data_IF_655623282891
#
_entry.id   IF_655623282891
#
_cell.length_a   1.000
_cell.length_b   1.000
_cell.length_c   1.000
_cell.angle_alpha   90.00
_cell.angle_beta   90.00
_cell.angle_gamma   90.00
#
_symmetry.space_group_name_H-M   'P 1'
#
loop_
_entity.id
_entity.type
_entity.pdbx_description
1 polymer ?
#
# COMPACT_ATOMS: atom_id res chain seq x y z
N UNK A 1 19.02 -69.20 8.78
CA UNK A 1 18.59 -67.70 9.43
C UNK A 1 19.41 -66.43 8.31
N UNK A 2 18.59 -65.99 7.60
CA UNK A 2 19.20 -64.92 6.20
C UNK A 2 18.76 -63.46 7.31
N UNK A 3 19.85 -62.76 7.38
CA UNK A 3 19.54 -61.21 7.49
C UNK A 3 19.22 -60.63 5.90
N UNK A 4 17.98 -60.11 6.70
CA UNK A 4 17.33 -59.02 6.09
C UNK A 4 18.24 -57.31 5.92
N UNK A 5 19.08 -57.01 5.24
CA UNK A 5 19.70 -55.67 5.22
C UNK A 5 18.53 -54.67 5.14
N UNK A 6 17.99 -53.75 5.91
CA UNK A 6 17.43 -52.69 5.47
C UNK A 6 18.02 -51.54 4.99
N UNK A 7 17.52 -50.92 3.81
CA UNK A 7 18.95 -49.48 3.20
C UNK A 7 17.94 -48.57 3.56
N UNK A 8 17.94 -47.75 4.77
CA UNK A 8 17.37 -46.58 4.68
C UNK A 8 17.93 -45.29 4.22
N UNK A 9 17.42 -45.46 3.26
CA UNK A 9 17.49 -44.05 2.61
C UNK A 9 17.07 -42.70 3.06
N UNK A 10 18.09 -42.04 3.62
CA UNK A 10 18.45 -40.95 4.30
C UNK A 10 18.10 -39.62 3.02
N UNK A 11 16.72 -39.54 3.11
CA UNK A 11 16.39 -38.07 2.14
C UNK A 11 16.91 -37.06 3.44
N UNK A 12 18.25 -35.97 2.17
CA UNK A 12 17.95 -35.30 2.81
C UNK A 12 17.16 -34.37 2.34
N UNK A 13 16.06 -33.87 2.85
CA UNK A 13 15.10 -32.70 2.93
C UNK A 13 16.17 -31.16 2.63
N UNK A 14 17.12 -30.82 1.52
CA UNK A 14 18.30 -29.67 1.48
C UNK A 14 16.87 -28.49 1.44
N UNK A 15 16.58 -27.78 2.70
CA UNK A 15 15.71 -26.61 2.54
C UNK A 15 16.47 -25.76 2.04
N UNK A 16 16.05 -25.05 0.89
CA UNK A 16 16.42 -24.19 -0.13
C UNK A 16 15.91 -22.98 0.42
N UNK A 17 16.89 -22.83 1.85
CA UNK A 17 16.82 -21.39 2.35
C UNK A 17 17.96 -20.34 2.06
N UNK A 18 18.53 -20.30 0.83
CA UNK A 18 19.18 -19.67 0.55
C UNK A 18 17.96 -18.11 -0.67
N UNK A 19 18.58 -17.11 -0.34
CA UNK A 19 18.22 -15.81 -1.38
C UNK A 19 16.48 -15.29 -0.95
N UNK A 20 16.28 -15.03 -0.21
CA UNK A 20 15.13 -14.16 0.12
C UNK A 20 15.77 -12.77 0.60
N UNK A 21 16.67 -13.08 1.49
CA UNK A 21 17.08 -11.29 1.99
C UNK A 21 17.90 -10.73 0.88
N UNK A 22 18.30 -11.32 -0.22
CA UNK A 22 18.82 -10.13 -1.04
C UNK A 22 17.47 -9.29 -2.18
N UNK A 23 16.75 -10.21 -2.16
CA UNK A 23 15.45 -9.46 -2.61
C UNK A 23 14.60 -8.82 -2.34
N UNK A 24 14.37 -9.06 -1.03
CA UNK A 24 13.90 -7.71 -0.18
C UNK A 24 14.84 -7.13 1.26
N UNK A 25 15.13 -6.17 0.96
CA UNK A 25 16.04 -5.20 1.38
C UNK A 25 15.53 -4.12 1.86
N UNK A 26 15.11 -3.65 2.71
CA UNK A 26 14.74 -2.06 3.22
C UNK A 26 15.81 -1.28 4.15
N UNK A 27 16.78 -1.99 4.00
CA UNK A 27 17.63 -1.19 4.81
C UNK A 27 18.75 -0.47 3.84
N UNK A 28 18.37 -0.21 2.67
CA UNK A 28 18.95 0.72 1.18
C UNK A 28 17.95 0.45 0.81
N UNK A 29 18.18 2.04 -0.28
CA UNK A 29 17.55 2.39 -0.87
C UNK A 29 18.11 2.72 -2.61
N UNK A 30 17.17 2.23 -3.69
CA UNK A 30 18.35 2.02 -4.95
C UNK A 30 18.20 3.58 -5.38
N UNK A 31 18.72 3.52 -6.14
CA UNK A 31 19.23 5.35 -7.09
C UNK A 31 18.64 5.25 -8.02
N UNK A 32 17.77 4.61 -8.68
CA UNK A 32 16.72 4.57 -9.79
C UNK A 32 15.66 3.62 -9.59
N UNK A 33 14.43 4.23 -9.63
CA UNK A 33 13.30 3.01 -9.22
C UNK A 33 13.31 1.82 -9.85
N UNK A 34 12.96 0.99 -8.79
CA UNK A 34 13.40 -0.18 -9.62
C UNK A 34 11.88 -1.11 -9.10
N UNK A 35 11.46 -2.97 -8.94
CA UNK A 35 11.21 -3.06 -8.21
C UNK A 35 11.50 -4.12 -6.93
N UNK A 36 10.41 -3.92 -5.99
CA UNK A 36 10.49 -4.41 -4.88
C UNK A 36 10.42 -5.53 -4.60
N UNK A 37 11.44 -6.82 -3.93
CA UNK A 37 10.49 -7.88 -3.64
C UNK A 37 11.00 -8.63 -4.78
N UNK A 38 11.39 -8.92 -5.91
CA UNK A 38 10.51 -9.29 -7.11
C UNK A 38 10.71 -10.82 -7.00
N UNK A 39 9.74 -11.94 -7.60
CA UNK A 39 9.40 -13.04 -7.38
C UNK A 39 8.67 -13.26 -5.94
N UNK A 40 8.99 -12.34 -4.77
CA UNK A 40 8.29 -12.83 -3.16
C UNK A 40 7.16 -11.64 -3.30
N UNK A 41 7.56 -10.58 -3.18
CA UNK A 41 6.55 -9.21 -3.10
C UNK A 41 5.58 -8.93 -4.83
N UNK A 42 6.77 -8.39 -5.51
CA UNK A 42 5.95 -8.00 -6.81
C UNK A 42 6.11 -9.66 -7.40
N UNK A 43 4.75 -9.85 -8.11
CA UNK A 43 4.47 -11.06 -8.65
C UNK A 43 3.87 -10.76 -9.84
N UNK A 44 3.44 -12.45 -10.67
CA UNK A 44 2.53 -12.00 -11.87
C UNK A 44 1.04 -11.61 -11.43
N UNK A 45 0.42 -11.52 -10.14
CA UNK A 45 -0.21 -10.97 -9.32
C UNK A 45 -0.27 -9.62 -9.16
N UNK A 46 -1.69 -8.99 -8.64
CA UNK A 46 -1.71 -7.59 -8.33
C UNK A 46 -1.12 -7.44 -6.81
N UNK A 47 -0.34 -6.80 -7.16
CA UNK A 47 0.24 -6.62 -5.69
C UNK A 47 0.31 -4.79 -5.52
N UNK A 48 -0.79 -4.08 -4.52
CA UNK A 48 -1.26 -2.70 -4.33
C UNK A 48 -0.94 -2.21 -2.94
N UNK A 49 -0.58 -1.02 -2.59
CA UNK A 49 -0.82 -0.67 -1.30
C UNK A 49 0.62 -1.05 -0.27
N UNK A 50 1.35 -0.71 0.58
CA UNK A 50 2.95 -1.11 0.99
C UNK A 50 2.84 -0.10 2.83
N UNK A 51 2.98 -1.14 3.69
CA UNK A 51 3.35 -1.04 5.22
C UNK A 51 4.35 -1.51 5.87
N UNK A 52 5.04 -0.83 6.28
CA UNK A 52 6.39 -1.59 6.58
C UNK A 52 6.13 -1.33 8.54
N UNK A 53 6.55 -2.40 9.41
CA UNK A 53 6.07 -2.13 11.01
C UNK A 53 7.08 -0.71 11.31
N UNK A 54 6.96 0.28 12.26
CA UNK A 54 7.88 1.03 13.11
C UNK A 54 9.19 -0.13 13.50
N UNK A 55 9.48 -1.03 13.64
CA UNK A 55 10.73 -1.70 13.73
C UNK A 55 11.25 -2.16 12.71
N UNK A 56 10.56 -2.51 11.11
CA UNK A 56 11.35 -3.00 10.14
C UNK A 56 11.23 -4.25 9.95
N UNK A 57 10.14 -5.08 10.62
CA UNK A 57 10.30 -6.43 10.84
C UNK A 57 9.11 -7.14 10.33
N UNK A 58 8.31 -6.31 9.67
CA UNK A 58 7.03 -6.87 9.32
C UNK A 58 6.83 -5.55 8.21
N UNK A 59 6.15 -6.38 6.88
CA UNK A 59 5.68 -5.74 6.03
C UNK A 59 4.60 -6.47 5.35
N UNK A 60 3.38 -5.69 5.40
CA UNK A 60 1.98 -5.41 5.17
C UNK A 60 1.55 -4.98 3.20
N UNK A 61 1.03 -6.14 2.54
CA UNK A 61 0.34 -5.09 1.71
C UNK A 61 -0.67 -5.70 1.04
N UNK A 62 -1.42 -5.19 0.19
CA UNK A 62 -2.47 -5.68 -0.61
C UNK A 62 -2.52 -6.85 -1.23
N UNK A 63 -2.83 -8.02 -1.72
CA UNK A 63 -2.49 -8.81 -2.54
C UNK A 63 -3.77 -9.22 -3.28
N UNK A 64 -3.90 -9.16 -4.62
CA UNK A 64 -5.27 -9.50 -5.23
C UNK A 64 -5.51 -10.45 -6.32
N UNK A 65 -5.57 -10.72 -7.02
CA UNK A 65 -6.08 -11.83 -7.78
C UNK A 65 -6.48 -11.22 -9.32
N UNK A 66 -6.03 -11.96 -10.47
CA UNK A 66 -5.65 -10.91 -11.78
C UNK A 66 -7.44 -9.98 -11.85
N UNK A 67 -8.49 -10.39 -11.55
CA UNK A 67 -9.83 -10.01 -11.46
C UNK A 67 -10.54 -8.91 -10.60
N UNK A 68 -9.55 -8.64 -9.52
CA UNK A 68 -9.31 -8.36 -8.16
C UNK A 68 -10.90 -8.02 -7.69
N UNK A 69 -11.25 -9.12 -7.54
CA UNK A 69 -12.38 -9.92 -7.14
C UNK A 69 -12.24 -10.56 -5.92
N UNK A 70 -10.70 -10.62 -5.17
CA UNK A 70 -10.51 -11.29 -4.13
C UNK A 70 -9.18 -10.41 -3.85
N UNK A 71 -9.20 -9.26 -2.38
CA UNK A 71 -7.73 -8.48 -2.37
C UNK A 71 -7.89 -8.64 -0.63
N UNK A 72 -6.58 -9.39 -0.58
CA UNK A 72 -6.43 -9.74 0.79
C UNK A 72 -4.95 -8.75 1.29
N UNK A 73 -4.97 -8.65 2.29
CA UNK A 73 -4.01 -8.18 3.06
C UNK A 73 -2.70 -9.33 3.52
N UNK A 74 -1.22 -9.16 3.22
CA UNK A 74 -0.70 -10.13 3.59
C UNK A 74 0.32 -9.93 3.99
N UNK A 75 0.75 -10.21 4.67
CA UNK A 75 2.37 -10.30 5.64
C UNK A 75 3.35 -10.83 5.34
N UNK A 76 4.76 -10.46 5.93
CA UNK A 76 5.83 -11.38 5.53
C UNK A 76 6.97 -10.56 6.84
N UNK A 77 7.17 -11.76 7.45
CA UNK A 77 7.92 -10.94 9.25
C UNK A 77 9.44 -11.48 8.98
N UNK A 78 10.62 -10.67 9.21
CA UNK A 78 11.90 -10.59 9.19
C UNK A 78 12.03 -11.65 10.36
N UNK A 79 12.72 -12.46 11.26
CA UNK A 79 13.43 -13.49 11.41
C UNK A 79 15.02 -13.08 11.71
N UNK A 80 15.51 -13.47 12.83
CA UNK A 80 17.28 -14.01 12.70
C UNK A 80 17.73 -14.76 11.21
N UNK A 81 17.00 -15.73 10.64
CA UNK A 81 17.11 -15.66 9.51
C UNK A 81 16.41 -15.19 8.21
N UNK A 82 15.99 -13.77 8.05
CA UNK A 82 15.69 -13.11 7.38
C UNK A 82 13.93 -12.89 7.00
N UNK A 83 13.76 -12.97 5.74
CA UNK A 83 12.30 -12.72 5.70
C UNK A 83 11.83 -14.19 5.58
N UNK A 84 10.86 -14.07 6.17
CA UNK A 84 10.03 -15.35 6.08
C UNK A 84 9.27 -15.43 4.97
N UNK A 85 8.53 -16.43 4.77
CA UNK A 85 7.33 -16.82 3.90
C UNK A 85 5.78 -15.70 4.01
N UNK A 86 5.59 -15.51 2.67
CA UNK A 86 3.74 -14.47 2.62
C UNK A 86 2.71 -15.31 3.44
N UNK A 87 2.31 -14.57 4.38
CA UNK A 87 0.96 -15.16 5.09
C UNK A 87 -0.49 -14.18 4.63
N UNK A 88 -1.40 -14.67 4.24
CA UNK A 88 -2.98 -13.91 4.65
C UNK A 88 -3.07 -13.70 6.16
N UNK A 89 -3.12 -12.48 6.46
CA UNK A 89 -3.62 -11.82 7.53
C UNK A 89 -4.48 -12.51 8.63
N UNK A 90 -4.53 -13.08 9.96
CA UNK A 90 -5.00 -13.84 10.16
C UNK A 90 -6.65 -13.48 10.56
N UNK A 91 -7.14 -12.26 10.58
CA UNK A 91 -8.11 -11.18 10.69
C UNK A 91 -8.72 -11.01 8.96
N UNK A 92 -7.73 -11.64 7.57
CA UNK A 92 -8.07 -11.09 6.07
C UNK A 92 -8.21 -12.61 5.56
N UNK A 93 -9.02 -12.55 4.14
CA UNK A 93 -9.05 -13.47 3.60
C UNK A 93 -10.83 -13.95 3.57
N UNK A 94 -11.77 -13.01 4.15
CA UNK A 94 -12.58 -13.37 3.65
C UNK A 94 -13.60 -11.96 3.15
N UNK A 95 -12.91 -11.01 3.52
CA UNK A 95 -13.89 -9.29 3.05
C UNK A 95 -12.93 -9.29 1.88
N UNK A 96 -12.96 -7.94 1.31
CA UNK A 96 -11.86 -7.06 0.84
C UNK A 96 -10.99 -6.52 1.70
N UNK A 97 -9.70 -6.43 2.34
CA UNK A 97 -9.16 -5.90 3.04
C UNK A 97 -7.75 -4.97 2.12
N UNK A 98 -7.93 -3.68 2.22
CA UNK A 98 -6.69 -3.08 1.41
C UNK A 98 -6.38 -2.12 2.26
N UNK A 99 -5.16 -1.63 1.80
CA UNK A 99 -4.41 -0.17 2.33
C UNK A 99 -4.29 -0.71 3.29
N UNK A 100 -3.19 -1.10 3.84
CA UNK A 100 -3.10 -0.99 5.81
C UNK A 100 -2.27 -0.11 5.85
N UNK A 101 -1.88 0.64 6.83
CA UNK A 101 -1.12 1.47 7.86
C UNK A 101 -1.29 1.71 9.40
N UNK A 102 0.08 1.06 9.41
CA UNK A 102 0.62 1.20 11.01
C UNK A 102 0.63 2.26 11.60
N UNK A 103 0.10 2.40 13.21
CA UNK A 103 0.19 3.16 14.07
C UNK A 103 1.70 3.38 14.30
N UNK A 104 2.16 4.41 14.75
CA UNK A 104 3.82 4.62 14.99
C UNK A 104 4.48 4.10 15.95
N UNK A 105 3.31 3.31 16.96
CA UNK A 105 4.30 2.59 17.87
C UNK A 105 3.84 1.43 17.31
N UNK A 106 3.79 0.88 16.43
CA UNK A 106 3.04 -0.87 15.69
C UNK A 106 2.69 -1.27 16.43
N UNK A 107 0.91 -0.85 16.97
CA UNK A 107 0.29 -1.55 17.91
C UNK A 107 -1.07 -2.11 17.37
N UNK A 108 -1.01 -0.77 16.63
CA UNK A 108 -2.20 -0.63 15.52
C UNK A 108 -2.16 -0.48 14.06
N UNK A 109 -3.41 -1.32 13.64
CA UNK A 109 -2.76 -1.51 11.95
C UNK A 109 -4.53 -1.02 11.16
N UNK A 110 -4.67 0.10 10.93
CA UNK A 110 -5.60 0.62 10.10
C UNK A 110 -5.41 0.24 8.98
N UNK A 111 -6.91 -0.11 7.90
CA UNK A 111 -7.21 -0.76 7.00
C UNK A 111 -8.37 -0.16 6.29
N UNK A 112 -8.30 -0.17 4.80
CA UNK A 112 -9.99 -0.20 4.14
C UNK A 112 -10.82 -1.60 4.05
N UNK A 113 -12.18 -1.63 4.34
CA UNK A 113 -12.91 -3.05 4.74
C UNK A 113 -14.26 -3.20 3.88
N UNK A 114 -14.74 -3.70 3.19
CA UNK A 114 -16.14 -4.14 2.77
C UNK A 114 -16.67 -4.76 4.06
N UNK A 115 -16.23 -5.30 5.04
CA UNK A 115 -16.92 -5.53 6.12
C UNK A 115 -17.97 -5.46 6.21
N UNK A 116 -19.24 -6.35 6.78
CA UNK A 116 -20.42 -4.95 7.15
C UNK A 116 -20.17 -4.60 8.58
N UNK A 117 -20.61 -3.30 8.57
CA UNK A 117 -20.39 -2.70 9.72
C UNK A 117 -21.63 -2.13 10.52
N UNK A 118 -21.86 -2.61 11.67
CA UNK A 118 -23.34 -2.68 12.51
C UNK A 118 -23.84 -1.11 12.24
N UNK A 119 -25.18 -1.07 11.92
CA UNK A 119 -25.59 0.14 11.21
C UNK A 119 -25.42 0.85 9.98
N UNK A 120 -24.57 0.19 9.21
CA UNK A 120 -24.43 0.54 8.10
C UNK A 120 -25.63 -0.23 7.08
N UNK A 121 -26.34 0.31 6.38
CA UNK A 121 -27.04 -0.15 5.26
C UNK A 121 -26.46 -0.16 3.58
N UNK A 122 -25.27 0.10 3.78
CA UNK A 122 -24.47 -0.12 2.42
C UNK A 122 -23.79 -1.41 1.89
N UNK A 123 -24.65 -2.05 1.69
CA UNK A 123 -23.64 -3.48 1.80
C UNK A 123 -22.60 -3.36 0.45
N UNK A 124 -21.49 -3.92 0.94
CA UNK A 124 -20.35 -3.30 -0.06
C UNK A 124 -19.17 -2.14 0.11
N UNK A 125 -19.52 -1.33 0.94
CA UNK A 125 -18.91 0.14 1.06
C UNK A 125 -17.83 -0.13 1.86
N UNK A 126 -16.80 0.97 1.31
CA UNK A 126 -15.42 0.36 2.21
C UNK A 126 -15.53 1.30 2.97
N UNK A 127 -15.17 0.84 4.46
CA UNK A 127 -14.90 1.38 5.42
C UNK A 127 -13.48 1.60 6.37
N UNK A 128 -13.18 2.50 7.07
CA UNK A 128 -12.14 2.34 7.70
C UNK A 128 -12.11 1.51 8.94
N UNK A 129 -11.58 0.56 8.73
CA UNK A 129 -11.50 -0.73 10.11
C UNK A 129 -9.84 -0.32 10.97
N UNK A 130 -9.65 -0.94 11.85
CA UNK A 130 -8.66 -0.95 12.96
C UNK A 130 -8.75 -2.17 13.70
N UNK A 131 -7.75 -2.87 13.59
CA UNK A 131 -6.94 -4.05 14.70
C UNK A 131 -5.70 -3.41 15.67
N UNK A 132 -5.32 -4.02 17.10
CA UNK A 132 -4.67 -3.89 17.66
C UNK A 132 -3.90 -5.03 17.98
N UNK A 133 -2.49 -4.85 18.09
CA UNK A 133 -2.05 -6.16 18.87
C UNK A 133 -1.27 -6.19 19.89
N UNK A 134 -1.23 -7.38 20.38
CA UNK A 134 -0.09 -7.74 21.97
C UNK A 134 0.61 -8.54 21.32
N UNK A 135 1.85 -8.31 21.34
CA UNK A 135 2.92 -9.37 20.87
C UNK A 135 2.18 -8.96 19.45
N UNK A 136 3.28 -10.61 19.27
CA UNK A 136 2.82 -10.91 18.02
C UNK A 136 1.23 -11.23 17.41
N UNK A 137 0.20 -11.23 18.29
CA UNK A 137 -1.05 -11.74 17.85
C UNK A 137 -2.04 -10.12 17.65
N UNK A 138 -2.82 -9.91 16.71
CA UNK A 138 -3.62 -9.38 16.13
C UNK A 138 -4.97 -9.57 16.98
N UNK A 139 -5.65 -8.56 17.66
CA UNK A 139 -7.03 -8.38 17.68
C UNK A 139 -8.57 -8.94 16.43
N UNK A 140 -9.25 -9.17 16.83
CA UNK A 140 -10.53 -8.94 15.53
C UNK A 140 -10.36 -7.36 15.86
N UNK A 141 -10.55 -7.28 14.34
CA UNK A 141 -11.41 -5.76 13.73
C UNK A 141 -12.31 -5.17 14.07
N UNK A 142 -12.24 -3.65 14.10
CA UNK A 142 -13.36 -3.32 14.53
C UNK A 142 -13.60 -2.08 13.67
N UNK A 143 -14.52 -1.21 13.59
CA UNK A 143 -14.41 0.28 12.61
C UNK A 143 -14.15 1.17 13.23
N UNK A 144 -14.04 1.95 12.55
CA UNK A 144 -14.00 3.75 13.07
C UNK A 144 -15.45 4.20 13.39
N UNK A 145 -15.37 5.10 14.27
CA UNK A 145 -16.64 5.48 13.98
C UNK A 145 -16.91 6.12 13.34
N UNK A 146 -19.22 6.59 13.59
CA UNK A 146 -19.46 7.14 12.14
C UNK A 146 -19.38 8.43 12.05
N UNK A 147 -18.06 9.18 12.07
CA UNK A 147 -17.99 10.66 12.25
C UNK A 147 -17.12 10.30 11.18
N UNK A 148 -15.87 9.29 11.11
CA UNK A 148 -15.53 9.10 9.87
C UNK A 148 -15.93 7.97 8.88
N UNK A 149 -16.41 7.17 9.64
CA UNK A 149 -17.03 6.13 8.61
C UNK A 149 -18.13 6.24 8.19
N UNK A 150 -18.87 7.32 7.03
CA UNK A 150 -19.73 7.93 6.77
C UNK A 150 -20.78 7.05 5.36
N UNK A 151 -21.39 8.01 4.87
CA UNK A 151 -21.97 7.51 3.38
C UNK A 151 -21.28 7.61 2.51
N UNK A 152 -20.92 6.08 1.37
CA UNK A 152 -20.15 6.05 0.40
C UNK A 152 -18.41 5.29 1.07
N UNK A 153 -17.83 4.98 0.17
CA UNK A 153 -16.37 4.60 0.89
C UNK A 153 -15.29 5.39 1.08
N UNK A 154 -14.62 5.04 2.32
CA UNK A 154 -13.26 5.65 2.67
C UNK A 154 -12.02 4.37 2.58
N UNK A 155 -11.35 5.37 2.37
CA UNK A 155 -10.04 4.61 1.64
C UNK A 155 -8.42 5.16 2.37
N UNK A 156 -7.41 4.70 2.34
CA UNK A 156 -6.10 4.52 2.51
C UNK A 156 -5.65 5.32 3.94
N UNK A 157 -6.02 5.22 4.83
CA UNK A 157 -6.18 5.62 6.43
C UNK A 157 -4.23 5.74 6.20
N UNK A 158 -4.29 7.35 6.47
CA UNK A 158 -3.37 7.58 7.14
C UNK A 158 -2.91 8.21 8.41
N UNK A 159 -2.56 7.75 9.31
CA UNK A 159 -2.16 8.43 11.05
C UNK A 159 -1.01 9.25 11.33
N UNK A 160 -1.09 10.49 11.38
CA UNK A 160 -0.20 11.38 12.04
C UNK A 160 0.39 11.07 13.40
N UNK A 161 1.65 11.53 13.62
CA UNK A 161 2.17 11.78 15.60
C UNK A 161 0.96 12.11 16.02
N UNK A 162 0.28 13.24 16.20
CA UNK A 162 -1.06 13.44 16.92
C UNK A 162 -2.17 12.80 16.78
N UNK A 163 -2.05 11.98 15.57
CA UNK A 163 -3.50 11.12 15.94
C UNK A 163 -4.27 11.48 14.87
N UNK A 164 -4.32 12.31 13.96
CA UNK A 164 -4.99 12.98 12.79
C UNK A 164 -4.89 12.32 11.99
N UNK A 165 -6.24 11.72 11.35
CA UNK A 165 -6.86 10.57 10.38
C UNK A 165 -6.70 11.50 9.27
N UNK A 166 -5.64 11.15 8.04
CA UNK A 166 -6.14 11.54 6.59
C UNK A 166 -6.72 10.44 5.91
N UNK A 167 -7.37 10.78 5.21
CA UNK A 167 -8.04 9.59 4.16
C UNK A 167 -9.06 9.97 3.16
N UNK A 168 -8.79 8.95 2.14
CA UNK A 168 -9.72 9.52 0.96
C UNK A 168 -11.10 8.98 0.99
N UNK A 169 -12.17 10.23 0.36
CA UNK A 169 -13.83 9.65 0.55
C UNK A 169 -14.21 10.62 -0.77
N UNK A 170 -15.47 10.75 -0.83
CA UNK A 170 -16.40 10.96 -1.84
C UNK A 170 -17.27 11.73 -0.75
N UNK A 171 -17.03 13.33 -0.54
CA UNK A 171 -18.22 13.46 0.30
C UNK A 171 -18.83 14.96 -0.80
N UNK A 172 -19.78 15.33 -0.24
CA UNK A 172 -20.82 16.46 -0.74
C UNK A 172 -20.08 17.84 -0.61
N UNK A 173 -19.35 17.94 0.44
CA UNK A 173 -18.99 19.45 0.69
C UNK A 173 -17.24 19.09 0.27
N UNK A 174 -16.92 18.02 -0.76
CA UNK A 174 -15.12 18.03 -1.25
C UNK A 174 -15.47 18.90 -2.24
N UNK A 175 -13.88 18.73 -2.74
CA UNK A 175 -13.60 19.80 -3.68
C UNK A 175 -13.62 19.42 -5.28
N UNK A 176 -13.40 17.70 -5.34
CA UNK A 176 -13.62 17.23 -6.77
C UNK A 176 -14.38 15.65 -6.42
N UNK A 177 -14.16 14.79 -7.50
CA UNK A 177 -14.76 14.04 -7.45
C UNK A 177 -14.30 12.67 -6.19
N UNK A 178 -13.41 12.54 -6.45
CA UNK A 178 -12.68 12.02 -4.83
C UNK A 178 -11.68 13.30 -4.14
N UNK A 179 -11.32 13.31 -3.16
CA UNK A 179 -10.43 14.00 -1.97
C UNK A 179 -10.08 13.26 -0.83
N UNK A 180 -9.12 14.26 -0.60
CA UNK A 180 -8.04 13.61 0.80
C UNK A 180 -8.73 14.74 1.79
N UNK A 181 -9.11 13.78 3.08
CA UNK A 181 -10.00 14.63 4.39
C UNK A 181 -8.79 14.51 5.03
N UNK A 182 -9.08 15.59 5.87
CA UNK A 182 -8.39 15.43 7.17
C UNK A 182 -9.29 15.27 8.32
N UNK A 183 -9.29 14.33 8.92
CA UNK A 183 -9.97 14.33 10.79
C UNK A 183 -9.27 14.24 11.92
N UNK A 184 -8.94 15.64 12.82
CA UNK A 184 -8.03 16.29 13.47
C UNK A 184 -8.78 14.93 14.87
N UNK A 185 -7.41 14.75 15.22
CA UNK A 185 -8.12 13.91 16.60
C UNK A 185 -7.78 15.05 18.48
N UNK A 186 -8.92 15.33 18.52
CA UNK A 186 -8.75 16.04 20.23
C UNK A 186 -9.30 15.20 21.08
N UNK A 187 -8.65 15.09 22.33
CA UNK A 187 -8.47 14.21 23.17
C UNK A 187 -9.07 12.46 22.96
N UNK A 188 -8.59 12.57 22.63
CA UNK A 188 -8.59 11.12 21.92
C UNK A 188 -9.57 10.98 20.90
N UNK A 189 -10.91 11.71 19.95
CA UNK A 189 -11.76 11.70 19.79
C UNK A 189 -11.84 12.39 18.34
N UNK A 190 -12.13 11.68 17.53
CA UNK A 190 -12.37 12.04 16.10
C UNK A 190 -13.02 13.36 15.96
N UNK A 191 -12.53 14.66 14.73
CA UNK A 191 -13.38 15.30 14.58
C UNK A 191 -14.53 15.12 13.32
N UNK A 192 -15.41 16.02 13.44
CA UNK A 192 -15.87 15.95 11.34
C UNK A 192 -14.85 16.12 10.82
N UNK A 193 -14.79 15.39 9.31
CA UNK A 193 -13.74 15.14 8.76
C UNK A 193 -14.13 16.63 7.78
N UNK A 194 -12.54 17.43 7.15
CA UNK A 194 -12.68 18.50 6.50
C UNK A 194 -11.61 17.81 5.01
N UNK A 195 -12.39 18.29 4.01
CA UNK A 195 -11.29 18.25 2.89
C UNK A 195 -10.04 19.49 2.99
N UNK A 196 -8.80 18.61 2.60
CA UNK A 196 -7.73 19.78 2.53
C UNK A 196 -8.57 20.75 0.93
N UNK A 197 -7.31 21.77 1.10
CA UNK A 197 -7.81 22.75 0.10
C UNK A 197 -7.26 22.43 -0.80
N UNK A 198 -7.41 23.54 -1.93
CA UNK A 198 -7.07 23.68 -3.14
C UNK A 198 -5.91 23.76 -4.00
N UNK A 199 -4.85 23.57 -2.43
CA UNK A 199 -3.09 23.04 -2.64
C UNK A 199 -3.31 21.42 -2.57
N UNK A 200 -3.81 21.01 -2.00
CA UNK A 200 -3.77 19.78 -2.05
C UNK A 200 -5.06 18.95 -3.17
N UNK A 201 -6.49 19.38 -2.67
CA UNK A 201 -7.63 19.01 -3.68
C UNK A 201 -7.65 19.40 -5.02
N UNK A 202 -8.34 18.84 -6.27
CA UNK A 202 -8.41 19.77 -7.26
C UNK A 202 -10.10 19.60 -7.50
N UNK A 203 -10.71 20.03 -8.90
CA UNK A 203 -11.69 19.58 -9.01
C UNK A 203 -12.12 18.23 -9.62
N UNK A 204 -10.74 17.34 -9.22
CA UNK A 204 -10.17 16.06 -10.02
C UNK A 204 -10.60 14.88 -9.27
N UNK A 205 -9.60 14.15 -9.35
CA UNK A 205 -9.93 13.10 -8.27
C UNK A 205 -8.65 12.88 -7.21
N UNK A 206 -8.12 12.98 -6.36
CA UNK A 206 -7.38 12.98 -5.56
C UNK A 206 -7.43 12.00 -4.30
N UNK A 207 -6.42 10.87 -4.18
CA UNK A 207 -6.67 9.44 -3.63
C UNK A 207 -5.02 9.26 -2.90
N UNK A 208 -5.31 8.11 -1.74
CA UNK A 208 -3.95 7.20 -1.48
C UNK A 208 -3.00 8.27 -0.72
N UNK A 209 -3.52 8.84 0.27
CA UNK A 209 -2.36 9.92 0.40
C UNK A 209 -1.46 9.30 1.58
N UNK A 210 -0.27 9.26 1.94
CA UNK A 210 0.52 9.32 2.87
C UNK A 210 0.88 10.78 3.14
N UNK A 211 0.56 10.90 4.71
CA UNK A 211 1.27 12.14 5.23
C UNK A 211 2.36 11.79 6.04
N UNK A 212 3.61 12.35 5.99
CA UNK A 212 4.28 12.29 7.04
C UNK A 212 3.87 12.65 8.38
N UNK A 213 4.79 11.83 9.78
CA UNK A 213 4.26 12.02 10.94
C UNK A 213 4.47 13.28 11.81
N UNK A 214 5.17 14.41 10.88
CA UNK A 214 4.86 15.64 12.02
C UNK A 214 3.72 16.12 10.93
N UNK A 215 3.28 16.10 9.89
CA UNK A 215 2.28 16.56 8.80
C UNK A 215 2.87 18.01 8.14
N UNK A 216 4.10 17.55 7.94
CA UNK A 216 4.46 18.72 6.91
C UNK A 216 5.08 18.54 5.65
N UNK A 217 4.91 16.76 5.18
CA UNK A 217 5.17 16.67 3.73
C UNK A 217 3.65 16.20 3.64
N UNK A 218 2.83 15.83 2.48
CA UNK A 218 1.22 15.11 1.72
C UNK A 218 2.51 14.66 0.64
N UNK A 219 2.12 13.47 0.69
CA UNK A 219 2.37 12.55 -0.96
C UNK A 219 0.84 11.73 -1.67
N UNK A 220 0.23 11.85 -2.34
CA UNK A 220 -0.72 11.16 -3.16
C UNK A 220 -1.00 11.05 -4.11
N UNK A 221 -2.16 9.97 -4.73
CA UNK A 221 -2.25 10.41 -5.93
C UNK A 221 -3.07 10.90 -7.00
N UNK A 222 -3.15 11.56 -8.31
CA UNK A 222 -4.05 12.56 -8.94
C UNK A 222 -4.41 11.80 -10.09
N UNK A 223 -5.71 12.20 -10.96
CA UNK A 223 -6.08 12.01 -11.89
C UNK A 223 -6.51 13.00 -12.53
N UNK A 224 -5.88 13.73 -14.20
CA UNK A 224 -6.61 14.74 -14.42
C UNK A 224 -6.51 15.44 -14.03
N UNK A 225 -5.08 16.01 -13.64
CA UNK A 225 -4.12 17.63 -13.72
C UNK A 225 -3.47 17.99 -14.84
N UNK A 226 -3.36 18.99 -14.63
CA UNK A 226 -2.89 19.42 -16.08
C UNK A 226 -1.66 19.22 -17.12
N UNK A 227 -0.77 19.02 -15.74
CA UNK A 227 1.06 18.32 -15.16
C UNK A 227 1.00 17.24 -15.23
N UNK A 228 -0.28 16.26 -15.59
CA UNK A 228 -0.26 14.99 -15.27
C UNK A 228 0.94 14.50 -16.56
N UNK A 229 1.00 13.05 -16.51
CA UNK A 229 1.69 12.20 -16.86
C UNK A 229 0.74 10.77 -17.92
N UNK A 230 -0.47 10.62 -17.32
CA UNK A 230 -0.54 9.23 -17.47
C UNK A 230 -1.86 8.81 -16.62
N UNK A 231 -2.63 7.73 -16.56
CA UNK A 231 -3.55 6.77 -15.69
C UNK A 231 -4.10 7.08 -14.26
N UNK A 232 -3.03 7.70 -14.01
CA UNK A 232 -2.94 8.60 -12.46
C UNK A 232 -1.45 8.96 -11.72
N UNK A 233 -1.38 10.05 -11.14
CA UNK A 233 0.08 10.09 -11.21
C UNK A 233 0.40 10.46 -9.93
N UNK A 234 1.44 10.23 -8.95
CA UNK A 234 2.01 11.04 -8.04
C UNK A 234 2.22 12.69 -7.44
N UNK A 235 1.68 13.33 -6.60
CA UNK A 235 2.17 14.48 -6.01
C UNK A 235 2.46 14.55 -4.94
N UNK A 236 2.64 15.67 -5.05
CA UNK A 236 3.55 15.77 -3.22
C UNK A 236 3.41 17.21 -2.85
N UNK A 237 2.74 17.79 -1.86
CA UNK A 237 3.27 19.57 -1.18
C UNK A 237 3.63 19.00 0.45
N UNK A 238 4.51 20.28 0.27
CA UNK A 238 4.86 20.86 1.71
C UNK A 238 4.34 21.38 2.14
N UNK A 239 3.65 21.57 3.73
CA UNK A 239 3.51 22.67 4.32
C UNK A 239 3.87 23.46 5.00
N UNK A 240 3.79 25.04 4.77
CA UNK A 240 4.19 26.32 4.97
C UNK A 240 4.43 26.39 6.54
N UNK A 241 5.56 27.52 7.01
CA UNK A 241 5.70 27.52 8.21
C UNK A 241 3.91 28.04 9.39
N UNK A 242 3.68 28.96 8.17
CA UNK A 242 1.90 29.17 8.60
C UNK A 242 0.64 28.61 9.13
N UNK A 243 1.49 26.91 8.32
CA UNK A 243 0.17 25.90 8.54
C UNK A 243 -0.33 25.36 7.21
N UNK A 244 -0.46 26.38 5.96
CA UNK A 244 -0.96 25.73 4.76
C UNK A 244 -0.12 24.92 4.06
N UNK A 245 -0.54 24.55 3.12
CA UNK A 245 -0.42 23.53 2.34
C UNK A 245 0.46 24.14 1.15
N UNK A 246 1.70 23.97 0.54
CA UNK A 246 1.94 24.60 -0.95
C UNK A 246 0.71 23.99 -2.29
N UNK A 247 1.01 24.89 -3.16
CA UNK A 247 0.62 23.86 -4.48
C UNK A 247 0.92 22.31 -4.46
N UNK A 248 0.78 21.45 -4.67
CA UNK A 248 0.70 20.24 -5.09
C UNK A 248 1.72 20.29 -6.54
N UNK A 249 2.50 19.07 -6.33
CA UNK A 249 3.10 19.53 -7.82
C UNK A 249 3.48 18.13 -8.34
N UNK A 250 3.40 17.64 -9.46
CA UNK A 250 3.83 16.85 -10.16
C UNK A 250 5.08 16.02 -9.66
N UNK A 251 5.44 14.68 -9.03
CA UNK A 251 6.65 13.87 -8.96
C UNK A 251 7.48 13.56 -9.68
N UNK A 252 7.65 14.01 -11.28
CA UNK A 252 8.28 13.57 -12.57
C UNK A 252 8.17 12.14 -12.70
N UNK A 253 8.95 12.42 -13.69
CA UNK A 253 8.92 10.95 -14.61
C UNK A 253 9.57 9.46 -14.37
N UNK A 254 10.27 10.10 -13.55
CA UNK A 254 11.08 8.78 -13.00
C UNK A 254 9.88 7.93 -11.84
N UNK A 255 9.12 8.82 -11.32
CA UNK A 255 7.90 8.30 -10.36
C UNK A 255 6.95 7.83 -11.14
N UNK A 256 6.49 8.75 -12.21
CA UNK A 256 5.03 8.66 -13.07
C UNK A 256 5.15 8.73 -14.16
N UNK A 257 4.25 7.51 -14.97
CA UNK A 257 4.53 6.94 -16.05
C UNK A 257 2.92 7.39 -17.07
N UNK A 258 3.12 6.41 -18.16
CA UNK A 258 1.31 6.83 -18.84
C UNK A 258 0.70 5.65 -17.72
N UNK A 259 1.13 4.86 -17.49
CA UNK A 259 0.17 3.57 -16.29
C UNK A 259 -0.53 4.21 -15.24
N UNK A 260 -0.81 3.56 -14.37
CA UNK A 260 -1.00 3.96 -13.14
C UNK A 260 -0.22 4.06 -11.99
N UNK A 261 0.43 5.15 -11.13
CA UNK A 261 1.32 5.36 -10.49
C UNK A 261 0.58 5.71 -9.26
N UNK A 262 0.63 5.06 -8.24
CA UNK A 262 -0.07 5.19 -6.68
C UNK A 262 0.09 4.83 -5.27
N UNK A 263 -0.70 4.88 -4.49
CA UNK A 263 -0.06 4.09 -3.23
C UNK A 263 1.21 4.48 -3.13
N UNK A 264 1.60 5.76 -2.26
CA UNK A 264 2.56 6.20 -1.78
C UNK A 264 3.10 5.32 -0.38
N UNK A 265 3.94 5.45 -0.23
CA UNK A 265 4.27 5.25 1.38
C UNK A 265 5.91 5.38 1.57
N UNK A 266 6.05 6.05 2.52
CA UNK A 266 7.62 6.32 2.60
C UNK A 266 8.27 5.93 4.24
N UNK A 267 9.42 5.35 3.80
CA UNK A 267 9.93 4.89 5.35
C UNK A 267 11.12 5.81 5.39
N UNK A 268 10.85 6.62 6.11
CA UNK A 268 11.57 8.19 6.37
C UNK A 268 12.82 7.25 7.29
N UNK A 269 12.60 5.78 8.21
CA UNK A 269 13.69 5.53 8.83
C UNK A 269 15.27 4.99 8.09
N UNK A 270 14.72 4.68 6.84
CA UNK A 270 16.03 3.98 5.94
C UNK A 270 16.19 4.54 4.32
N UNK A 271 15.23 5.57 4.58
CA UNK A 271 15.39 6.91 3.73
C UNK A 271 14.65 6.49 1.85
N UNK A 272 13.21 5.27 1.94
CA UNK A 272 12.79 4.45 1.27
C UNK A 272 11.72 5.40 0.27
N UNK A 273 11.29 5.77 -0.30
CA UNK A 273 9.92 5.61 -1.07
C UNK A 273 9.76 4.76 -2.10
N UNK A 274 8.60 4.18 -1.43
CA UNK A 274 7.67 2.62 -2.29
C UNK A 274 6.22 3.05 -2.60
N UNK A 275 5.85 2.67 -3.64
CA UNK A 275 4.56 3.19 -4.35
C UNK A 275 4.40 2.03 -5.51
N UNK A 276 2.89 1.79 -5.54
CA UNK A 276 2.21 0.90 -6.63
C UNK A 276 2.17 1.42 -8.01
N UNK A 277 2.86 0.69 -9.05
CA UNK A 277 2.47 1.29 -10.30
C UNK A 277 2.23 -0.04 -11.04
N UNK A 278 1.31 -0.23 -12.50
CA UNK A 278 1.10 -0.50 -13.06
C UNK A 278 1.91 -0.62 -14.55
N UNK A 279 3.43 -0.11 -14.66
CA UNK A 279 3.91 0.13 -15.70
C UNK A 279 4.36 -1.35 -16.02
N UNK A 280 4.12 -1.00 -17.70
CA UNK A 280 4.86 -2.58 -18.05
C UNK A 280 5.91 -2.02 -19.32
N UNK A 281 6.48 -3.22 -19.75
CA UNK A 281 7.44 -2.89 -20.68
C UNK A 281 6.68 -2.96 -21.98
N UNK A 282 7.16 -1.76 -23.01
CA UNK A 282 6.31 -2.24 -24.46
C UNK A 282 6.20 -3.49 -24.95
N UNK A 283 5.35 -4.20 -25.73
CA UNK A 283 5.20 -5.68 -25.96
C UNK A 283 4.51 -5.01 -27.35
N UNK A 284 5.07 -6.38 -28.19
CA UNK A 284 4.97 -6.38 -29.89
C UNK A 284 3.21 -6.32 -29.97
N UNK A 285 2.99 -5.53 -31.01
CA UNK A 285 1.44 -5.21 -31.50
C UNK A 285 1.14 -6.77 -32.16
N UNK A 286 2.49 -7.35 -32.77
CA UNK A 286 2.07 -8.13 -33.77
C UNK A 286 2.77 -9.83 -32.97
N UNK A 287 1.78 -10.49 -32.67
CA UNK A 287 2.39 -11.84 -31.78
C UNK A 287 1.46 -13.05 -32.61
N UNK A 288 2.61 -13.82 -33.03
CA UNK A 288 2.43 -15.12 -33.87
C UNK A 288 2.00 -16.65 -33.19
N UNK A 289 2.69 -16.75 -31.79
CA UNK A 289 2.72 -17.76 -31.11
C UNK A 289 2.04 -17.32 -29.60
N UNK A 290 0.87 -18.56 -29.22
CA UNK A 290 0.52 -18.31 -27.83
C UNK A 290 1.23 -18.67 -26.62
N UNK A 291 2.28 -19.18 -26.70
CA UNK A 291 3.36 -18.97 -25.67
C UNK A 291 3.73 -18.12 -25.69
N UNK A 292 4.20 -16.76 -26.37
CA UNK A 292 4.87 -15.59 -25.93
C UNK A 292 3.87 -15.26 -25.72
N UNK A 293 2.14 -14.27 -25.79
CA UNK A 293 1.33 -14.34 -24.74
C UNK A 293 0.92 -14.93 -23.80
N UNK A 294 1.12 -15.85 -23.16
CA UNK A 294 0.99 -16.73 -21.63
C UNK A 294 2.64 -15.97 -21.51
N UNK A 295 3.41 -15.99 -21.72
CA UNK A 295 4.36 -15.63 -20.88
C UNK A 295 4.39 -14.42 -20.96
N UNK A 296 4.01 -13.42 -21.27
CA UNK A 296 3.63 -11.72 -20.79
C UNK A 296 2.38 -11.83 -20.11
N UNK A 297 1.65 -12.36 -19.89
CA UNK A 297 0.12 -12.60 -18.99
C UNK A 297 0.90 -13.33 -17.63
N UNK A 298 2.19 -14.08 -17.29
CA UNK A 298 2.61 -14.74 -15.95
C UNK A 298 4.29 -13.90 -16.42
N UNK A 299 4.30 -12.62 -16.60
CA UNK A 299 5.26 -11.74 -16.24
C UNK A 299 5.02 -11.14 -15.29
N UNK A 300 5.88 -10.37 -14.09
CA UNK A 300 5.41 -9.73 -13.24
C UNK A 300 5.29 -8.28 -13.32
N UNK A 301 5.64 -7.85 -14.69
CA UNK A 301 5.68 -6.80 -15.05
C UNK A 301 4.52 -6.42 -16.77
N UNK A 302 3.51 -7.61 -16.16
CA UNK A 302 2.06 -7.79 -16.77
C UNK A 302 1.42 -6.29 -17.09
N UNK A 303 1.85 -5.57 -16.19
CA UNK A 303 0.30 -4.54 -16.47
C UNK A 303 -0.38 -4.46 -15.40
N UNK A 304 -0.66 -4.98 -14.27
CA UNK A 304 -0.87 -4.76 -13.19
C UNK A 304 -0.07 -4.63 -12.34
N UNK A 305 -0.62 -4.59 -10.78
CA UNK A 305 -0.03 -3.90 -9.98
C UNK A 305 1.18 -4.19 -9.10
N UNK A 306 2.55 -3.70 -9.58
CA UNK A 306 3.45 -4.14 -8.62
C UNK A 306 3.88 -3.06 -7.52
N UNK A 307 4.84 -3.33 -6.61
CA UNK A 307 5.48 -2.52 -5.32
C UNK A 307 6.56 -2.31 -6.48
N UNK A 308 7.13 -0.81 -6.24
CA UNK A 308 8.59 0.05 -6.59
C UNK A 308 9.08 0.51 -5.65
N UNK A 309 10.39 0.57 -5.30
CA UNK A 309 10.75 1.22 -4.97
C UNK A 309 12.44 2.33 -5.25
N UNK A 310 12.23 3.50 -4.42
CA UNK A 310 13.62 4.24 -4.71
C UNK A 310 14.08 5.32 -3.78
N UNK A 311 15.18 5.74 -3.90
CA UNK A 311 15.57 6.42 -2.91
C UNK A 311 14.93 7.95 -2.54
N UNK A 312 14.02 7.93 -1.41
CA UNK A 312 13.35 9.42 -0.97
C UNK A 312 13.66 10.59 -2.00
N UNK A 313 15.29 10.83 -1.19
CA UNK A 313 15.66 12.68 -1.89
C UNK A 313 15.74 12.17 -3.35
N UNK A 314 15.84 10.91 -4.36
CA UNK A 314 16.04 10.92 -5.94
C UNK A 314 14.71 11.25 -6.34
N UNK A 315 13.53 10.44 -5.30
CA UNK A 315 12.05 10.98 -5.29
C UNK A 315 11.60 12.30 -5.15
N UNK A 316 12.56 13.64 -4.97
CA UNK A 316 12.28 14.36 -4.62
C UNK A 316 11.85 15.25 -3.37
N UNK A 317 11.47 13.97 -2.12
CA UNK A 317 10.62 14.25 -1.02
C UNK A 317 12.14 15.33 0.05
#
# INVERSE_FOLDING_TARGET
MMHLIRYITLVLLVSCNLQNGDKINIDTAPSETSLFGQGIISTPLYERDFAISPEGDEIIYTLGDYTQKHRFLVCIKKDTQGWGKREVMPFSGTYQDIEPFFSMDGKKLYFASDRPMPGDTAAGDYNIWVTTRNGNKWSEPHPLDTIINGPGNEFYPAVSKKGNLYFTATRSHGVGAEDIFVSKKIKGIYQPPVPLDSAVNSKNYEYNAWVSPDEDIIIFGSYGREDGLGGGDMYISKKRSDGTWEKARNMGSDINTKALDFCPFVDLKHGVFYFTSTRAPAFPRKITEVNTLVLKANDIQNGLGNIYHINQEKAGI
#
